data_IF_511727676173
#
_entry.id   IF_511727676173
#
_cell.length_a   1.000
_cell.length_b   1.000
_cell.length_c   1.000
_cell.angle_alpha   90.00
_cell.angle_beta   90.00
_cell.angle_gamma   90.00
#
_symmetry.space_group_name_H-M   'P 1'
#
loop_
_entity.id
_entity.type
_entity.pdbx_description
1 polymer ?
#
# COMPACT_ATOMS: atom_id res chain seq x y z
N UNK A 1 -28.42 -54.74 -20.83
CA UNK A 1 -29.74 -53.69 -20.10
C UNK A 1 -28.50 -52.86 -18.94
N UNK A 2 -27.79 -53.55 -18.54
CA UNK A 2 -26.56 -53.25 -17.21
C UNK A 2 -25.83 -52.30 -17.96
N UNK A 3 -25.57 -52.61 -18.83
CA UNK A 3 -24.86 -50.98 -19.34
C UNK A 3 -25.48 -50.02 -19.69
N UNK A 4 -26.61 -49.96 -20.37
CA UNK A 4 -27.26 -48.59 -21.03
C UNK A 4 -27.68 -47.94 -19.54
N UNK A 5 -27.40 -48.63 -18.60
CA UNK A 5 -28.03 -48.02 -17.01
C UNK A 5 -27.38 -47.10 -16.18
N UNK A 6 -26.07 -47.53 -16.19
CA UNK A 6 -24.40 -47.05 -16.21
C UNK A 6 -24.36 -46.05 -16.76
N UNK A 7 -24.34 -45.97 -18.01
CA UNK A 7 -24.37 -44.69 -19.08
C UNK A 7 -25.27 -44.06 -18.30
N UNK A 8 -26.15 -44.13 -18.44
CA UNK A 8 -27.56 -43.11 -18.34
C UNK A 8 -27.57 -42.39 -16.47
N UNK A 9 -26.77 -43.31 -15.80
CA UNK A 9 -26.38 -42.77 -14.15
C UNK A 9 -25.20 -41.52 -14.28
N UNK A 10 -24.09 -42.14 -15.34
CA UNK A 10 -23.10 -41.03 -15.84
C UNK A 10 -23.40 -39.90 -16.11
N UNK A 11 -24.56 -40.34 -17.05
CA UNK A 11 -24.89 -38.91 -17.99
C UNK A 11 -25.59 -37.98 -17.01
N UNK A 12 -26.53 -38.63 -16.48
CA UNK A 12 -27.50 -38.15 -15.12
C UNK A 12 -26.53 -37.28 -14.07
N UNK A 13 -25.32 -38.15 -13.90
CA UNK A 13 -24.44 -37.62 -12.36
C UNK A 13 -23.68 -36.43 -13.34
N UNK A 14 -23.25 -36.12 -14.69
CA UNK A 14 -22.51 -35.28 -15.23
C UNK A 14 -23.70 -34.00 -15.49
N UNK A 15 -25.18 -34.26 -15.61
CA UNK A 15 -26.00 -33.11 -15.48
C UNK A 15 -26.53 -32.83 -14.29
N UNK A 16 -25.94 -32.96 -13.42
CA UNK A 16 -26.68 -32.68 -12.02
C UNK A 16 -25.20 -31.92 -11.24
N UNK A 17 -24.00 -31.77 -12.06
CA UNK A 17 -22.93 -31.36 -11.67
C UNK A 17 -22.89 -29.71 -12.36
N UNK A 18 -23.74 -29.55 -12.99
CA UNK A 18 -23.80 -28.24 -13.87
C UNK A 18 -25.32 -27.26 -13.76
N UNK A 19 -25.40 -27.51 -12.18
CA UNK A 19 -26.19 -26.10 -11.90
C UNK A 19 -25.89 -24.60 -12.48
N UNK A 20 -25.62 -23.95 -12.79
CA UNK A 20 -25.29 -22.44 -13.21
C UNK A 20 -24.63 -22.44 -11.23
N UNK A 21 -23.74 -21.66 -10.99
CA UNK A 21 -23.18 -21.47 -9.76
C UNK A 21 -24.10 -20.16 -9.94
N UNK A 22 -24.83 -19.93 -9.00
CA UNK A 22 -26.07 -19.27 -8.85
C UNK A 22 -25.18 -17.72 -7.95
N UNK A 23 -25.38 -16.89 -8.62
CA UNK A 23 -24.54 -15.99 -7.77
C UNK A 23 -25.49 -15.35 -6.78
N UNK A 24 -24.97 -14.16 -6.10
CA UNK A 24 -26.01 -13.33 -4.87
C UNK A 24 -27.72 -13.06 -5.59
N UNK A 25 -28.13 -14.14 -4.93
CA UNK A 25 -29.63 -13.54 -5.44
C UNK A 25 -30.21 -12.74 -4.50
N UNK A 26 -30.07 -12.69 -3.46
CA UNK A 26 -30.15 -11.45 -1.61
C UNK A 26 -29.17 -11.12 -1.37
N UNK A 27 -29.42 -10.40 -0.71
CA UNK A 27 -28.34 -9.46 0.26
C UNK A 27 -29.15 -9.86 1.49
N UNK A 28 -28.95 -10.38 2.73
CA UNK A 28 -29.47 -10.37 4.11
C UNK A 28 -28.84 -9.78 5.01
N UNK A 29 -29.51 -8.91 5.93
CA UNK A 29 -29.06 -8.00 6.77
C UNK A 29 -29.54 -8.75 7.79
N UNK A 30 -29.00 -8.74 9.00
CA UNK A 30 -29.23 -9.18 10.43
C UNK A 30 -28.95 -8.08 11.69
N UNK A 31 -29.74 -7.75 12.33
CA UNK A 31 -30.03 -6.73 13.57
C UNK A 31 -30.96 -7.47 14.57
N UNK A 32 -29.56 -7.91 15.21
CA UNK A 32 -30.07 -8.93 16.26
C UNK A 32 -30.94 -9.94 15.96
N UNK A 33 -32.21 -10.09 16.83
CA UNK A 33 -33.19 -11.01 15.99
C UNK A 33 -33.73 -10.75 14.88
N UNK A 34 -33.87 -9.47 14.42
CA UNK A 34 -34.38 -9.20 12.95
C UNK A 34 -33.81 -9.58 11.81
N UNK A 35 -34.09 -10.27 11.15
CA UNK A 35 -33.36 -10.29 9.38
C UNK A 35 -34.52 -9.39 8.59
N UNK A 36 -34.01 -9.20 7.85
CA UNK A 36 -34.38 -8.51 6.12
C UNK A 36 -33.28 -8.54 4.90
N UNK A 37 -34.11 -8.76 3.55
CA UNK A 37 -33.25 -9.06 3.08
C UNK A 37 -33.33 -8.53 1.53
N UNK A 38 -32.47 -7.45 0.84
CA UNK A 38 -33.32 -7.33 -0.80
C UNK A 38 -32.80 -8.33 -1.74
N UNK A 39 -33.40 -8.40 -2.88
CA UNK A 39 -32.79 -9.07 -4.00
C UNK A 39 -31.92 -8.17 -4.84
N UNK A 40 -30.70 -8.52 -5.43
CA UNK A 40 -30.00 -7.97 -6.46
C UNK A 40 -31.02 -7.58 -7.67
N UNK A 41 -31.80 -7.88 -8.09
CA UNK A 41 -32.38 -7.45 -9.24
C UNK A 41 -33.30 -6.23 -8.84
N UNK A 42 -33.56 -6.15 -7.25
CA UNK A 42 -34.22 -4.87 -6.88
C UNK A 42 -33.19 -3.79 -7.17
N UNK A 43 -32.21 -4.16 -6.44
CA UNK A 43 -30.83 -3.14 -6.66
C UNK A 43 -30.59 -2.81 -8.08
N UNK A 44 -30.48 -3.26 -8.64
CA UNK A 44 -29.88 -3.33 -10.24
C UNK A 44 -30.91 -2.43 -11.08
N UNK A 45 -32.36 -3.17 -10.70
CA UNK A 45 -33.69 -2.43 -11.21
C UNK A 45 -33.78 -0.54 -10.84
N UNK A 46 -33.25 -0.37 -9.63
CA UNK A 46 -33.16 0.28 -9.23
C UNK A 46 -31.67 1.57 -9.70
N UNK A 47 -30.84 0.86 -9.79
CA UNK A 47 -29.46 1.72 -10.01
C UNK A 47 -30.15 2.29 -11.88
N UNK A 48 -30.18 1.00 -12.70
CA UNK A 48 -30.37 1.09 -14.27
C UNK A 48 -31.41 2.56 -14.47
N UNK A 49 -33.10 1.94 -14.00
CA UNK A 49 -34.29 2.40 -14.67
C UNK A 49 -34.30 3.34 -13.37
N UNK A 50 -34.10 3.76 -12.17
CA UNK A 50 -34.83 4.69 -11.01
C UNK A 50 -35.54 4.06 -10.39
N UNK A 51 -36.58 2.60 -10.74
CA UNK A 51 -37.33 2.24 -10.62
C UNK A 51 -37.48 1.76 -8.46
N UNK A 52 -38.25 1.84 -7.85
CA UNK A 52 -38.10 1.66 -6.83
C UNK A 52 -39.43 -0.03 -6.42
N UNK A 53 -39.12 -1.05 -6.56
CA UNK A 53 -40.11 -2.13 -5.87
C UNK A 53 -40.30 -2.38 -4.71
N UNK A 54 -41.47 -3.13 -4.78
CA UNK A 54 -41.37 -3.59 -2.84
C UNK A 54 -40.67 -3.59 -1.87
N UNK A 55 -39.76 -4.61 -2.99
CA UNK A 55 -38.74 -5.51 -2.27
C UNK A 55 -38.10 -4.24 -1.74
N UNK A 56 -37.34 -3.18 -2.51
CA UNK A 56 -36.22 -1.91 -2.26
C UNK A 56 -37.25 -0.99 -1.44
N UNK A 57 -38.25 -0.55 -1.74
CA UNK A 57 -39.21 0.52 -1.33
C UNK A 57 -39.30 0.46 0.06
N UNK A 58 -39.62 -0.28 0.99
CA UNK A 58 -39.51 -0.71 2.50
C UNK A 58 -38.24 0.23 3.01
N UNK A 59 -36.96 -0.30 2.70
CA UNK A 59 -35.16 0.62 3.20
C UNK A 59 -35.37 1.80 2.33
N UNK A 60 -35.43 1.70 1.22
CA UNK A 60 -35.06 3.06 0.65
C UNK A 60 -35.86 4.68 1.12
N UNK A 61 -36.86 3.97 1.60
CA UNK A 61 -37.74 5.41 2.11
C UNK A 61 -37.33 5.59 3.42
N UNK A 62 -36.78 5.18 3.95
CA UNK A 62 -36.04 5.49 5.45
C UNK A 62 -34.85 6.38 4.74
N UNK A 63 -33.88 6.45 4.03
CA UNK A 63 -33.17 7.19 3.21
C UNK A 63 -34.19 8.78 3.19
N UNK A 64 -33.04 9.91 3.15
CA UNK A 64 -33.49 11.27 2.36
C UNK A 64 -33.32 10.89 0.80
N UNK A 65 -33.99 12.34 0.58
CA UNK A 65 -34.20 11.95 -0.97
C UNK A 65 -32.32 12.07 -1.69
N UNK A 66 -31.54 12.99 -1.27
CA UNK A 66 -30.14 13.09 -1.50
C UNK A 66 -29.32 11.49 -1.18
N UNK A 67 -29.81 10.87 -0.02
CA UNK A 67 -28.90 9.62 0.65
C UNK A 67 -29.44 8.53 -1.13
N UNK A 68 -30.81 8.52 -0.99
CA UNK A 68 -31.45 7.44 -2.16
C UNK A 68 -30.74 8.16 -3.25
N UNK A 69 -30.32 9.17 -3.97
CA UNK A 69 -29.42 9.14 -5.02
C UNK A 69 -28.09 9.43 -4.81
N UNK A 70 -27.57 9.74 -3.81
CA UNK A 70 -26.07 9.24 -3.83
C UNK A 70 -26.10 7.60 -3.67
N UNK A 71 -26.92 6.65 -3.00
CA UNK A 71 -26.85 5.29 -2.73
C UNK A 71 -26.89 5.11 -4.59
N UNK A 72 -27.84 5.12 -5.54
CA UNK A 72 -28.19 4.94 -6.76
C UNK A 72 -26.75 5.65 -7.69
N UNK A 73 -26.24 5.96 -7.22
CA UNK A 73 -24.62 6.91 -8.19
C UNK A 73 -23.65 5.91 -7.88
N UNK A 74 -23.51 5.55 -6.60
CA UNK A 74 -22.73 4.31 -5.85
C UNK A 74 -23.02 3.27 -6.60
N UNK A 75 -24.23 2.30 -6.72
CA UNK A 75 -24.40 1.27 -7.36
C UNK A 75 -24.01 1.67 -9.12
N UNK A 76 -24.37 2.65 -9.49
CA UNK A 76 -24.02 3.29 -11.25
C UNK A 76 -22.33 3.04 -10.75
N UNK A 77 -21.71 3.56 -9.94
CA UNK A 77 -20.26 3.73 -10.37
C UNK A 77 -19.71 2.66 -10.86
N UNK A 78 -18.67 2.67 -12.02
CA UNK A 78 -17.87 1.90 -12.45
C UNK A 78 -16.75 2.24 -12.64
N UNK A 79 -15.26 1.13 -11.83
CA UNK A 79 -14.25 1.64 -11.38
C UNK A 79 -13.54 0.77 -12.45
N UNK A 80 -12.62 1.73 -13.63
CA UNK A 80 -11.74 0.70 -14.12
C UNK A 80 -10.69 -0.12 -13.84
N UNK A 81 -10.23 -0.95 -14.21
CA UNK A 81 -9.28 -2.09 -13.37
C UNK A 81 -8.27 -3.01 -14.57
N UNK A 82 -7.50 -2.57 -14.45
CA UNK A 82 -6.63 -3.70 -14.96
C UNK A 82 -6.99 -4.97 -14.57
N UNK A 83 -7.58 -6.11 -14.64
CA UNK A 83 -7.38 -7.79 -14.54
C UNK A 83 -6.52 -7.63 -14.01
N UNK A 84 -5.13 -8.04 -14.69
CA UNK A 84 -3.76 -8.37 -14.17
C UNK A 84 -3.70 -8.11 -13.02
N UNK A 85 -3.91 -6.45 -13.09
CA UNK A 85 -3.03 -5.92 -11.65
C UNK A 85 -4.08 -6.82 -10.52
N UNK A 86 -5.76 -6.55 -10.66
CA UNK A 86 -6.67 -7.23 -9.69
C UNK A 86 -6.34 -8.86 -9.49
N UNK A 87 -6.26 -9.39 -10.35
CA UNK A 87 -5.84 -10.55 -10.15
C UNK A 87 -4.76 -11.36 -9.27
N UNK A 88 -3.74 -10.64 -9.81
CA UNK A 88 -2.36 -10.33 -9.03
C UNK A 88 -2.43 -10.27 -7.24
N UNK A 89 -3.35 -8.33 -7.56
CA UNK A 89 -3.63 -8.11 -5.77
C UNK A 89 -4.35 -8.77 -5.11
N UNK A 90 -5.38 -9.25 -5.42
CA UNK A 90 -6.32 -10.27 -4.57
C UNK A 90 -5.72 -11.54 -4.18
N UNK A 91 -3.98 -11.79 -4.85
CA UNK A 91 -3.64 -13.11 -4.70
C UNK A 91 -2.42 -12.87 -3.36
N UNK A 92 -2.11 -11.54 -3.68
CA UNK A 92 -0.60 -10.77 -2.52
C UNK A 92 -1.33 -11.06 -1.25
N UNK A 93 -0.22 -11.35 -0.36
CA UNK A 93 -0.53 -11.38 0.89
C UNK A 93 -1.64 -10.02 0.89
N UNK A 94 -0.70 -9.05 0.88
CA UNK A 94 -1.48 -7.96 1.21
C UNK A 94 -2.98 -7.74 0.87
N UNK A 95 -3.28 -8.01 -0.45
CA UNK A 95 -4.68 -8.01 -1.04
C UNK A 95 -5.13 -9.34 -0.17
N UNK A 96 -4.80 -10.33 0.33
CA UNK A 96 -5.33 -11.72 0.58
C UNK A 96 -6.03 -10.72 2.42
N UNK A 97 -5.57 -10.20 3.15
CA UNK A 97 -5.61 -9.59 4.51
C UNK A 97 -6.41 -8.79 4.18
N UNK A 98 -6.83 -7.75 3.51
CA UNK A 98 -7.66 -6.82 2.78
C UNK A 98 -8.64 -7.56 2.50
N UNK A 99 -9.01 -8.32 1.69
CA UNK A 99 -10.39 -8.66 1.79
C UNK A 99 -10.87 -10.21 2.35
N UNK A 100 -10.25 -10.42 3.57
CA UNK A 100 -10.32 -10.98 4.65
C UNK A 100 -11.18 -10.12 5.69
N UNK A 101 -10.35 -8.89 5.94
CA UNK A 101 -11.31 -7.81 6.58
C UNK A 101 -12.58 -7.44 5.94
N UNK A 102 -12.44 -7.50 4.67
CA UNK A 102 -13.31 -6.74 4.11
C UNK A 102 -14.59 -7.48 4.44
N UNK A 103 -13.94 -9.19 4.31
CA UNK A 103 -15.19 -10.32 4.36
C UNK A 103 -15.90 -10.44 5.84
N UNK A 104 -15.11 -9.70 6.93
CA UNK A 104 -15.50 -9.44 7.92
C UNK A 104 -17.41 -8.51 7.88
N UNK A 105 -17.50 -7.66 7.13
CA UNK A 105 -18.39 -6.91 6.69
C UNK A 105 -19.67 -7.54 5.65
N UNK A 106 -19.03 -8.53 4.81
CA UNK A 106 -19.55 -9.46 3.71
C UNK A 106 -18.95 -10.90 3.84
N UNK A 107 -20.45 -11.61 4.87
CA UNK A 107 -20.15 -12.76 4.96
C UNK A 107 -21.07 -13.93 3.99
N UNK A 108 -20.74 -14.87 3.87
CA UNK A 108 -21.60 -16.41 3.33
C UNK A 108 -22.61 -16.97 4.78
N UNK A 109 -23.30 -17.38 4.45
CA UNK A 109 -23.84 -18.05 5.21
C UNK A 109 -23.21 -18.76 6.37
N UNK A 110 -24.61 -18.66 7.55
CA UNK A 110 -23.84 -18.92 8.75
C UNK A 110 -23.00 -18.41 9.47
N UNK A 111 -22.41 -16.25 8.72
CA UNK A 111 -21.86 -15.72 9.51
C UNK A 111 -20.55 -15.83 9.81
N UNK A 112 -19.80 -16.63 8.37
CA UNK A 112 -19.05 -17.29 7.75
C UNK A 112 -17.86 -16.09 6.99
N UNK A 113 -16.74 -15.47 7.37
CA UNK A 113 -16.23 -14.19 6.57
C UNK A 113 -15.87 -14.74 4.87
N UNK A 114 -16.36 -13.81 4.38
CA UNK A 114 -16.43 -13.41 2.93
C UNK A 114 -15.47 -13.68 2.18
N UNK A 115 -14.13 -13.62 2.49
CA UNK A 115 -13.21 -13.74 1.92
C UNK A 115 -12.94 -14.69 0.34
N UNK A 116 -13.47 -15.79 0.67
CA UNK A 116 -13.53 -16.32 -0.63
C UNK A 116 -14.36 -16.15 -1.92
N UNK A 117 -15.49 -15.82 -1.34
CA UNK A 117 -16.95 -15.01 -2.37
C UNK A 117 -16.30 -13.77 -2.63
N UNK A 118 -15.57 -12.68 -2.18
CA UNK A 118 -14.64 -11.80 -2.47
C UNK A 118 -13.90 -11.54 -3.85
N UNK A 119 -12.93 -12.71 -3.44
CA UNK A 119 -11.82 -13.17 -4.14
C UNK A 119 -12.41 -13.81 -5.54
N UNK A 120 -13.19 -14.83 -5.18
CA UNK A 120 -13.92 -15.56 -6.63
C UNK A 120 -14.75 -14.75 -7.03
N UNK A 121 -15.71 -13.71 -6.87
CA UNK A 121 -16.16 -12.41 -7.69
C UNK A 121 -15.80 -11.84 -8.06
N UNK A 122 -14.63 -10.83 -7.66
CA UNK A 122 -13.61 -9.86 -8.11
C UNK A 122 -12.81 -10.49 -9.50
N UNK A 123 -11.63 -11.65 -8.99
CA UNK A 123 -11.47 -12.17 -10.30
C UNK A 123 -12.88 -12.31 -11.46
N UNK A 124 -13.52 -12.83 -11.42
CA UNK A 124 -14.79 -13.21 -12.37
C UNK A 124 -14.98 -12.10 -12.85
N UNK A 125 -15.48 -11.30 -12.12
CA UNK A 125 -16.03 -9.95 -12.99
C UNK A 125 -14.41 -9.22 -13.82
N UNK A 126 -13.28 -9.34 -13.33
CA UNK A 126 -12.44 -8.66 -14.14
C UNK A 126 -12.27 -9.75 -15.60
N UNK A 127 -12.26 -10.80 -15.54
CA UNK A 127 -12.36 -11.59 -16.41
C UNK A 127 -13.20 -11.47 -17.84
N UNK A 128 -13.48 -10.87 -17.35
CA UNK A 128 -14.88 -10.32 -18.38
C UNK A 128 -15.07 -9.42 -19.25
N UNK A 129 -14.63 -7.90 -18.11
CA UNK A 129 -14.84 -6.44 -18.30
C UNK A 129 -13.49 -5.69 -17.89
N UNK A 130 -12.98 -4.88 -18.16
CA UNK A 130 -12.23 -3.37 -17.35
C UNK A 130 -13.00 -2.75 -17.30
N UNK A 131 -14.19 -2.96 -16.22
CA UNK A 131 -14.41 -1.93 -16.03
C UNK A 131 -15.34 -3.16 -14.44
N UNK A 132 -15.93 -2.65 -13.25
CA UNK A 132 -16.03 -3.18 -12.23
C UNK A 132 -17.07 -2.21 -11.55
N UNK A 133 -18.09 -2.51 -10.77
CA UNK A 133 -19.21 -1.86 -10.55
C UNK A 133 -19.73 -3.01 -9.32
N UNK A 134 -20.48 -2.65 -7.97
CA UNK A 134 -21.09 -3.33 -7.01
C UNK A 134 -22.26 -4.40 -7.38
N UNK A 135 -22.85 -3.93 -7.89
CA UNK A 135 -23.97 -4.85 -8.89
C UNK A 135 -23.52 -6.53 -9.58
N UNK A 136 -22.03 -5.85 -9.60
CA UNK A 136 -21.65 -7.57 -11.32
C UNK A 136 -20.88 -8.25 -9.96
N UNK A 137 -19.98 -7.51 -8.70
CA UNK A 137 -19.77 -8.08 -7.59
C UNK A 137 -20.38 -8.78 -6.85
N UNK A 138 -21.67 -8.22 -6.94
CA UNK A 138 -22.97 -8.85 -5.98
C UNK A 138 -22.88 -10.38 -6.79
N UNK A 139 -23.44 -9.76 -8.08
CA UNK A 139 -24.09 -10.83 -8.86
C UNK A 139 -22.70 -12.11 -9.43
N UNK A 140 -21.87 -11.90 -8.68
CA UNK A 140 -20.61 -12.70 -9.36
C UNK A 140 -19.92 -13.73 -8.05
N UNK A 141 -20.69 -13.15 -6.61
CA UNK A 141 -20.44 -13.65 -5.57
C UNK A 141 -20.79 -14.69 -5.40
N UNK A 142 -20.41 -15.98 -4.66
CA UNK A 142 -20.91 -17.54 -4.98
C UNK A 142 -22.30 -17.86 -4.48
N UNK A 143 -22.82 -17.02 -3.52
CA UNK A 143 -23.46 -17.48 -2.68
C UNK A 143 -24.52 -16.44 -2.27
N UNK A 144 -25.94 -16.47 -1.13
CA UNK A 144 -26.14 -14.94 -0.74
C UNK A 144 -25.34 -14.49 0.45
N UNK A 145 -25.24 -13.17 -0.10
CA UNK A 145 -24.24 -12.26 0.91
C UNK A 145 -24.83 -12.46 1.88
N UNK A 146 -24.26 -11.80 3.51
CA UNK A 146 -24.51 -11.48 4.89
C UNK A 146 -24.12 -10.48 4.64
N UNK A 147 -24.21 -9.12 5.18
CA UNK A 147 -23.87 -7.80 5.82
C UNK A 147 -24.31 -8.14 7.41
N UNK A 148 -22.60 -8.40 7.39
CA UNK A 148 -22.29 -7.94 9.21
C UNK A 148 -22.89 -6.67 9.67
N UNK A 149 -23.91 -6.61 10.36
CA UNK A 149 -24.41 -5.13 10.86
C UNK A 149 -23.35 -4.70 12.11
N UNK A 150 -22.96 -5.27 12.90
CA UNK A 150 -22.24 -5.04 14.12
C UNK A 150 -21.34 -4.59 13.73
N UNK A 151 -20.45 -5.52 12.65
CA UNK A 151 -19.12 -4.66 12.34
C UNK A 151 -19.15 -3.80 11.72
N UNK A 152 -20.17 -3.64 10.56
CA UNK A 152 -20.25 -1.98 9.52
C UNK A 152 -20.62 -0.78 10.99
N UNK A 153 -21.71 -0.75 11.60
CA UNK A 153 -22.11 -0.05 12.68
C UNK A 153 -20.68 0.53 13.67
N UNK A 154 -19.66 -0.53 13.92
CA UNK A 154 -18.64 -0.17 14.73
C UNK A 154 -18.00 0.53 13.79
N UNK A 155 -17.04 -0.05 12.85
CA UNK A 155 -16.50 0.74 11.81
C UNK A 155 -17.01 2.52 11.30
N UNK A 156 -18.13 2.28 11.38
CA UNK A 156 -18.96 4.03 10.89
C UNK A 156 -18.38 4.26 12.21
N UNK A 157 -18.86 4.09 13.33
CA UNK A 157 -18.13 4.64 14.73
C UNK A 157 -16.93 5.48 14.88
N UNK A 158 -16.13 4.25 14.04
CA UNK A 158 -14.52 5.01 14.40
C UNK A 158 -14.10 5.25 13.38
N UNK A 159 -14.77 5.44 12.01
CA UNK A 159 -15.01 6.76 11.18
C UNK A 159 -14.92 7.89 11.45
N UNK A 160 -16.44 7.94 12.15
CA UNK A 160 -16.71 9.19 12.41
C UNK A 160 -15.58 9.88 13.64
N UNK A 161 -15.46 8.92 14.70
CA UNK A 161 -14.11 9.45 15.62
C UNK A 161 -13.42 10.20 15.01
N UNK A 162 -12.55 9.41 14.03
CA UNK A 162 -11.22 9.88 13.02
C UNK A 162 -11.91 11.38 12.53
N UNK A 163 -12.96 11.30 11.52
CA UNK A 163 -13.00 12.71 10.99
C UNK A 163 -13.17 13.64 12.45
N UNK A 164 -13.67 13.02 13.44
CA UNK A 164 -13.77 14.18 14.62
C UNK A 164 -12.03 14.73 14.78
N UNK A 165 -11.27 13.65 15.34
CA UNK A 165 -10.23 13.76 15.65
C UNK A 165 -9.85 14.74 14.79
N UNK A 166 -9.75 14.18 13.49
CA UNK A 166 -9.01 15.23 12.21
C UNK A 166 -9.45 16.55 12.09
N UNK A 167 -10.72 16.88 12.16
CA UNK A 167 -11.28 18.51 12.57
C UNK A 167 -10.53 19.11 13.84
N UNK A 168 -10.20 18.47 15.06
CA UNK A 168 -9.64 18.66 16.05
C UNK A 168 -8.48 19.19 16.27
N UNK A 169 -7.75 17.97 15.09
CA UNK A 169 -6.28 18.60 14.83
C UNK A 169 -5.78 19.70 14.17
N UNK A 170 -6.50 19.76 12.89
CA UNK A 170 -6.44 21.15 11.92
C UNK A 170 -7.00 22.25 12.81
N UNK A 171 -7.93 22.47 13.94
CA UNK A 171 -8.55 23.51 14.26
C UNK A 171 -7.41 23.89 15.23
N UNK A 172 -6.56 23.18 15.78
CA UNK A 172 -5.55 22.90 16.74
C UNK A 172 -4.69 23.26 16.06
N UNK A 173 -3.90 23.25 15.10
CA UNK A 173 -2.80 23.78 13.96
C UNK A 173 -3.27 25.22 13.73
N UNK A 174 -4.33 25.57 13.39
CA UNK A 174 -4.36 26.70 12.67
C UNK A 174 -4.45 27.70 14.00
N UNK A 175 -4.88 27.27 15.12
CA UNK A 175 -4.07 27.98 16.41
C UNK A 175 -3.02 28.50 16.84
N UNK A 176 -2.22 26.82 16.30
CA UNK A 176 -0.58 27.18 16.63
C UNK A 176 0.64 27.85 15.14
N UNK A 177 -0.40 27.69 14.23
CA UNK A 177 0.00 29.10 13.03
C UNK A 177 0.40 30.41 13.35
N UNK A 178 -0.92 30.40 14.13
CA UNK A 178 -1.24 32.03 14.30
C UNK A 178 -0.39 32.78 15.35
N UNK A 179 0.31 32.09 16.22
CA UNK A 179 1.41 32.32 17.05
C UNK A 179 2.43 31.54 16.82
N UNK A 180 3.17 30.93 15.94
CA UNK A 180 4.32 30.82 15.44
C UNK A 180 5.11 31.60 14.56
N UNK A 181 3.79 32.79 13.42
CA UNK A 181 4.33 33.69 12.49
C UNK A 181 5.21 34.52 13.24
N UNK A 182 5.72 34.74 14.71
CA UNK A 182 6.17 35.75 15.16
C UNK A 182 7.71 35.38 15.99
N UNK A 183 8.22 34.17 15.07
CA UNK A 183 9.53 33.48 15.15
C UNK A 183 9.85 32.99 14.02
N UNK A 184 9.98 34.01 12.87
CA UNK A 184 10.73 34.04 11.36
C UNK A 184 12.49 33.67 11.60
N UNK A 185 12.81 32.19 11.47
CA UNK A 185 14.35 31.43 11.53
C UNK A 185 14.93 32.43 10.43
N UNK A 186 16.02 33.26 10.67
CA UNK A 186 16.69 34.02 9.67
C UNK A 186 16.83 32.97 8.72
N UNK A 187 16.07 32.60 7.68
CA UNK A 187 15.89 31.99 6.08
C UNK A 187 17.39 32.83 5.51
N UNK A 188 18.75 32.73 5.73
CA UNK A 188 19.15 33.23 4.55
C UNK A 188 19.03 33.82 3.46
N UNK A 189 18.89 34.98 2.97
CA UNK A 189 17.86 35.12 1.70
C UNK A 189 19.02 35.00 0.55
N UNK A 190 20.43 35.29 0.48
CA UNK A 190 21.51 34.75 -0.15
C UNK A 190 21.31 33.66 -1.43
N UNK A 191 20.59 32.86 -1.06
CA UNK A 191 20.55 31.56 -2.07
C UNK A 191 19.43 31.17 -2.39
N UNK A 192 18.35 30.94 -3.58
CA UNK A 192 17.09 30.79 -3.94
C UNK A 192 16.63 29.24 -4.53
N UNK A 193 17.10 28.51 -2.71
CA UNK A 193 17.18 26.79 -3.20
C UNK A 193 15.80 26.31 -3.94
N UNK A 194 15.10 27.27 -4.87
CA UNK A 194 14.45 26.46 -5.56
C UNK A 194 14.94 26.56 -7.02
N UNK A 195 15.93 26.99 -7.50
CA UNK A 195 16.51 27.38 -8.76
C UNK A 195 17.36 26.08 -8.28
N UNK A 196 18.23 25.76 -9.63
CA UNK A 196 18.88 24.97 -9.24
C UNK A 196 20.17 26.05 -9.07
N UNK A 197 21.56 25.15 -8.47
CA UNK A 197 22.36 25.53 -7.73
C UNK A 197 23.84 25.52 -9.49
N UNK A 198 25.02 26.04 -8.95
CA UNK A 198 26.00 26.45 -10.03
C UNK A 198 27.18 25.08 -10.67
N UNK A 199 26.76 24.00 -9.62
CA UNK A 199 27.73 22.87 -10.08
C UNK A 199 27.44 22.28 -11.12
N UNK A 200 28.08 21.59 -12.08
CA UNK A 200 27.56 21.09 -13.38
C UNK A 200 27.53 19.53 -12.02
N UNK A 201 27.08 18.50 -13.35
CA UNK A 201 26.64 17.10 -12.40
C UNK A 201 27.32 15.93 -13.84
N UNK A 202 27.43 15.03 -12.80
CA UNK A 202 28.41 13.53 -13.78
C UNK A 202 27.33 12.72 -13.08
N UNK A 203 26.59 12.06 -14.00
CA UNK A 203 25.53 10.85 -13.38
C UNK A 203 27.01 9.31 -13.52
N UNK A 204 26.99 8.62 -12.83
CA UNK A 204 27.79 7.02 -13.03
C UNK A 204 26.41 5.96 -12.20
N UNK A 205 26.29 4.77 -13.20
CA UNK A 205 25.68 3.74 -13.03
C UNK A 205 26.66 2.43 -12.55
N UNK A 206 26.76 2.29 -11.49
CA UNK A 206 27.54 1.47 -10.51
C UNK A 206 26.85 0.30 -10.13
N UNK A 207 27.09 -0.52 -10.70
CA UNK A 207 26.73 -1.98 -9.98
C UNK A 207 27.50 -3.26 -9.24
N UNK A 208 27.40 -3.02 -7.76
CA UNK A 208 27.55 -3.34 -6.47
C UNK A 208 27.28 -4.68 -6.36
N UNK A 209 28.04 -6.05 -5.72
CA UNK A 209 27.62 -7.61 -5.43
C UNK A 209 27.60 -7.82 -4.04
N UNK A 210 26.69 -7.73 -3.33
CA UNK A 210 27.23 -8.22 -1.62
C UNK A 210 26.95 -9.76 -1.53
N UNK A 211 28.16 -10.12 -1.74
CA UNK A 211 28.22 -11.72 -1.42
C UNK A 211 28.04 -12.47 -0.22
N UNK A 212 27.90 -11.73 0.79
CA UNK A 212 27.42 -12.28 2.34
C UNK A 212 25.91 -12.41 2.15
N UNK A 213 25.63 -11.22 1.05
CA UNK A 213 24.00 -11.33 1.01
C UNK A 213 23.23 -11.99 -0.18
N UNK A 214 24.51 -12.48 -0.68
CA UNK A 214 23.93 -12.84 -2.76
C UNK A 214 23.41 -12.05 -3.41
N UNK A 215 23.57 -10.84 -3.26
CA UNK A 215 22.38 -9.52 -3.48
C UNK A 215 23.72 -8.69 -4.46
N UNK A 216 22.53 -8.31 -5.63
CA UNK A 216 23.55 -7.38 -6.73
C UNK A 216 22.57 -6.33 -6.69
N UNK A 217 22.72 -4.77 -6.47
CA UNK A 217 22.68 -3.94 -6.25
C UNK A 217 23.43 -3.19 -7.42
N UNK A 218 22.26 -2.38 -7.34
CA UNK A 218 22.88 -1.21 -9.09
C UNK A 218 21.96 0.28 -8.19
N UNK A 219 23.30 0.97 -8.18
CA UNK A 219 23.14 2.66 -7.89
C UNK A 219 23.31 3.52 -8.85
N UNK A 220 22.17 4.82 -9.10
CA UNK A 220 23.21 5.62 -9.69
C UNK A 220 23.40 6.90 -8.85
N UNK A 221 25.26 7.13 -9.20
CA UNK A 221 25.38 8.10 -7.96
C UNK A 221 25.79 9.54 -9.13
N UNK A 222 25.42 10.94 -8.46
CA UNK A 222 25.23 11.92 -9.30
C UNK A 222 26.43 13.03 -8.47
N UNK A 223 27.38 12.86 -8.86
CA UNK A 223 28.29 13.60 -8.77
C UNK A 223 28.42 15.27 -9.09
N UNK A 224 28.62 16.37 -8.27
CA UNK A 224 28.51 17.39 -8.45
C UNK A 224 30.31 17.78 -9.25
N UNK A 225 30.38 18.64 -10.30
CA UNK A 225 32.18 18.98 -10.57
C UNK A 225 32.58 20.29 -9.46
N UNK A 226 32.99 19.85 -8.33
CA UNK A 226 33.74 20.51 -7.61
C UNK A 226 34.95 20.30 -7.34
N UNK A 227 35.98 21.30 -7.32
CA UNK A 227 37.62 21.39 -6.74
C UNK A 227 37.38 21.15 -5.23
N UNK A 228 36.47 21.10 -4.61
CA UNK A 228 36.04 21.09 -3.37
C UNK A 228 36.11 19.61 -2.83
N UNK A 229 37.27 19.20 -1.77
CA UNK A 229 37.35 18.05 -0.70
C UNK A 229 36.12 18.23 -0.17
N UNK A 230 35.52 16.29 0.48
CA UNK A 230 34.59 16.51 1.37
C UNK A 230 33.70 16.61 1.09
N UNK A 231 33.19 16.33 -0.14
CA UNK A 231 31.52 16.14 -0.74
C UNK A 231 30.60 15.49 0.37
N UNK A 232 29.40 16.20 0.79
CA UNK A 232 28.48 15.45 1.50
C UNK A 232 27.79 14.92 0.63
N UNK A 233 26.94 13.42 1.37
CA UNK A 233 26.66 12.41 0.41
C UNK A 233 25.14 12.30 1.14
N UNK A 234 23.62 11.98 -0.17
CA UNK A 234 22.39 12.46 0.05
C UNK A 234 22.07 10.96 -0.27
N UNK A 235 22.12 9.89 0.42
CA UNK A 235 21.21 8.57 -0.20
C UNK A 235 19.78 8.98 -0.45
N UNK A 236 18.84 8.50 -1.43
CA UNK A 236 17.81 8.56 -1.90
C UNK A 236 17.07 7.46 -1.57
N UNK A 237 16.75 7.06 -0.75
CA UNK A 237 15.58 5.83 -0.92
C UNK A 237 14.31 5.78 -1.43
N UNK A 238 13.98 5.00 -2.32
CA UNK A 238 12.69 4.95 -3.31
C UNK A 238 11.60 4.33 -2.39
N UNK A 239 10.54 4.24 -3.28
CA UNK A 239 9.44 3.25 -2.54
C UNK A 239 9.17 2.23 -3.49
N UNK A 240 8.46 1.33 -2.79
CA UNK A 240 8.17 -0.25 -3.66
C UNK A 240 7.67 0.05 -5.05
N UNK A 241 8.62 -1.31 -5.98
CA UNK A 241 8.53 -0.86 -6.97
C UNK A 241 8.90 0.21 -8.05
N UNK A 242 9.37 1.43 -7.56
CA UNK A 242 9.96 2.55 -8.16
C UNK A 242 11.43 2.31 -8.57
N UNK A 243 11.82 2.45 -9.61
CA UNK A 243 13.08 2.45 -10.41
C UNK A 243 13.89 3.89 -9.92
N UNK A 244 15.46 3.61 -9.79
CA UNK A 244 16.20 5.14 -9.77
C UNK A 244 16.06 6.25 -10.29
N UNK A 245 15.01 6.38 -11.50
CA UNK A 245 14.63 7.06 -12.11
C UNK A 245 13.97 7.93 -11.37
N UNK A 246 12.73 7.61 -10.65
CA UNK A 246 11.66 8.51 -9.68
C UNK A 246 12.72 9.67 -9.36
N UNK A 247 13.47 9.50 -8.72
CA UNK A 247 14.34 11.60 -8.42
C UNK A 247 15.16 11.68 -9.24
N UNK A 248 15.27 12.08 -10.17
CA UNK A 248 16.33 12.63 -11.27
C UNK A 248 16.95 13.75 -11.15
N UNK A 249 15.76 14.41 -11.07
CA UNK A 249 15.02 15.63 -10.68
C UNK A 249 15.71 15.85 -9.66
N UNK A 250 15.18 15.51 -8.35
CA UNK A 250 15.40 15.91 -7.19
C UNK A 250 17.00 15.65 -6.74
N UNK A 251 17.74 14.34 -7.56
CA UNK A 251 18.96 14.15 -7.20
C UNK A 251 20.03 15.42 -7.91
N UNK A 252 19.59 15.81 -9.31
CA UNK A 252 20.15 16.59 -10.02
C UNK A 252 20.03 18.37 -9.46
N UNK A 253 19.02 18.24 -9.09
CA UNK A 253 18.60 19.80 -8.10
C UNK A 253 19.94 19.79 -6.54
N UNK A 254 19.75 18.54 -6.02
CA UNK A 254 20.91 18.23 -4.94
C UNK A 254 22.51 18.35 -5.59
N UNK A 255 22.58 17.94 -6.28
CA UNK A 255 24.18 17.70 -7.10
C UNK A 255 24.50 19.03 -7.22
N UNK A 256 23.47 19.88 -8.09
CA UNK A 256 23.72 21.09 -8.40
C UNK A 256 24.44 22.36 -7.75
N UNK A 257 23.75 21.56 -5.96
CA UNK A 257 23.85 22.77 -5.04
C UNK A 257 25.18 22.08 -3.99
N UNK A 258 26.21 20.87 -4.44
CA UNK A 258 26.84 20.38 -4.07
C UNK A 258 27.19 19.01 -3.11
N UNK A 259 25.71 18.46 -3.46
CA UNK A 259 25.87 17.12 -2.70
C UNK A 259 26.23 16.21 -3.69
N UNK A 260 26.62 14.86 -3.16
CA UNK A 260 26.49 13.95 -4.61
C UNK A 260 25.34 13.00 -3.56
N UNK A 261 25.03 12.72 -4.77
CA UNK A 261 23.05 12.27 -4.74
C UNK A 261 23.46 10.33 -4.85
N UNK A 262 23.27 9.45 -4.18
CA UNK A 262 22.86 8.10 -4.84
C UNK A 262 21.79 7.92 -4.41
N UNK A 263 21.03 6.98 -5.92
CA UNK A 263 19.57 6.76 -5.53
C UNK A 263 20.16 5.41 -5.74
N UNK A 264 19.96 3.85 -5.09
CA UNK A 264 19.90 2.81 -5.00
C UNK A 264 18.77 1.85 -5.60
N UNK A 265 19.11 0.88 -6.55
CA UNK A 265 17.67 0.17 -6.41
C UNK A 265 17.98 -1.26 -4.99
N UNK A 266 16.75 -1.15 -5.33
CA UNK A 266 16.54 -2.67 -3.70
C UNK A 266 15.60 -3.64 -4.21
N UNK A 267 16.86 -4.75 -4.77
CA UNK A 267 16.25 -5.97 -5.54
C UNK A 267 15.66 -6.95 -3.93
N UNK A 268 14.43 -7.02 -4.85
CA UNK A 268 12.79 -7.45 -3.94
C UNK A 268 12.15 -6.34 -3.41
N UNK A 269 12.30 -5.40 -3.92
CA UNK A 269 11.53 -4.30 -3.63
C UNK A 269 11.56 -2.80 -4.81
N UNK A 270 12.18 -3.05 -5.52
CA UNK A 270 12.75 -2.00 -7.03
C UNK A 270 12.05 -2.44 -8.25
N UNK A 271 11.82 -1.70 -9.22
CA UNK A 271 10.67 -1.98 -10.30
C UNK A 271 10.72 -3.23 -10.96
N UNK A 272 11.84 -3.73 -11.30
CA UNK A 272 12.29 -5.34 -11.59
C UNK A 272 11.18 -6.43 -11.07
N UNK A 273 11.04 -5.90 -9.52
CA UNK A 273 10.18 -7.10 -8.40
C UNK A 273 8.64 -6.46 -8.56
N UNK A 274 8.40 -5.28 -9.18
CA UNK A 274 7.33 -5.42 -9.29
C UNK A 274 6.37 -5.46 -10.94
N UNK A 275 7.37 -5.33 -11.87
CA UNK A 275 7.45 -6.29 -12.80
C UNK A 275 7.06 -7.91 -13.33
N UNK A 276 8.36 -8.16 -12.27
CA UNK A 276 7.96 -9.71 -11.60
C UNK A 276 6.81 -10.23 -11.33
N UNK A 277 6.40 -9.58 -10.50
CA UNK A 277 4.86 -9.72 -9.67
C UNK A 277 3.87 -9.62 -10.69
N UNK A 278 3.58 -8.32 -11.38
CA UNK A 278 3.01 -8.55 -12.96
C UNK A 278 3.36 -9.73 -13.25
N UNK A 279 3.92 -10.19 -13.66
CA UNK A 279 4.38 -11.45 -14.42
C UNK A 279 4.10 -12.73 -14.02
N UNK A 280 3.68 -12.47 -12.40
CA UNK A 280 3.42 -13.93 -11.69
C UNK A 280 4.74 -14.69 -11.06
N UNK A 281 5.39 -14.15 -11.11
CA UNK A 281 6.77 -14.77 -10.95
C UNK A 281 7.02 -14.59 -9.49
N UNK A 282 6.69 -13.63 -8.83
CA UNK A 282 6.23 -13.90 -7.27
C UNK A 282 4.84 -13.01 -6.63
N UNK A 283 4.96 -13.85 -5.69
CA UNK A 283 3.45 -13.54 -4.97
C UNK A 283 2.99 -12.48 -4.71
N UNK A 284 4.16 -11.68 -4.22
CA UNK A 284 3.74 -9.98 -3.44
C UNK A 284 5.19 -9.30 -4.63
N UNK A 285 4.57 -7.80 -4.41
CA UNK A 285 5.44 -6.79 -4.98
C UNK A 285 6.44 -6.20 -4.34
N UNK A 286 7.05 -6.57 -2.95
CA UNK A 286 7.99 -6.70 -2.12
C UNK A 286 8.55 -8.02 -1.51
N UNK A 287 9.86 -8.15 -0.85
CA UNK A 287 9.47 -9.15 0.17
C UNK A 287 9.50 -8.77 1.50
N UNK A 288 9.18 -9.10 2.37
CA UNK A 288 9.07 -8.92 3.90
C UNK A 288 10.54 -8.50 4.45
N UNK A 289 11.56 -9.17 3.63
CA UNK A 289 12.78 -8.73 4.88
C UNK A 289 13.28 -7.83 4.35
N UNK A 290 12.28 -6.74 3.05
CA UNK A 290 13.00 -5.58 2.97
C UNK A 290 13.52 -4.42 4.18
N UNK A 291 12.45 -4.58 4.97
CA UNK A 291 12.44 -4.14 6.47
C UNK A 291 13.83 -4.18 7.03
N UNK A 292 14.63 -4.94 6.69
CA UNK A 292 15.91 -5.05 6.81
C UNK A 292 16.61 -4.76 5.90
N UNK A 293 17.01 -5.37 5.05
CA UNK A 293 17.76 -5.53 3.94
C UNK A 293 17.63 -4.45 2.82
N UNK A 294 16.49 -3.79 3.23
CA UNK A 294 17.41 -1.98 2.64
C UNK A 294 18.25 -0.92 3.55
N UNK A 295 18.09 -1.13 4.92
CA UNK A 295 18.82 -0.58 5.31
C UNK A 295 20.26 -1.04 5.34
N UNK A 296 20.50 -2.60 5.09
CA UNK A 296 21.55 -3.17 4.80
C UNK A 296 21.89 -2.83 3.49
N UNK A 297 21.25 -2.69 2.15
CA UNK A 297 21.80 -2.12 1.30
C UNK A 297 22.49 -0.66 1.24
N UNK A 298 21.94 0.17 2.08
CA UNK A 298 22.79 1.59 2.26
C UNK A 298 23.93 1.51 2.70
N UNK A 299 23.96 0.81 4.17
CA UNK A 299 25.01 0.52 4.77
C UNK A 299 25.87 0.07 3.82
N UNK A 300 25.97 -0.92 3.45
CA UNK A 300 26.50 -2.20 1.86
C UNK A 300 27.39 -1.13 1.21
N UNK A 301 26.61 -0.22 0.70
CA UNK A 301 26.63 0.87 -0.71
C UNK A 301 27.63 2.00 0.08
N UNK A 302 27.25 2.54 1.22
CA UNK A 302 28.48 3.66 1.93
C UNK A 302 29.54 2.96 2.22
N UNK A 303 29.85 1.55 2.68
CA UNK A 303 31.01 0.63 2.75
C UNK A 303 31.50 0.57 1.57
N UNK A 304 31.21 -0.31 -0.25
CA UNK A 304 31.76 0.12 -1.08
C UNK A 304 32.46 1.53 -1.61
N UNK A 305 31.72 2.63 -1.23
CA UNK A 305 31.82 4.17 -1.93
C UNK A 305 33.32 4.56 -0.85
N UNK A 306 33.45 4.03 0.70
CA UNK A 306 34.23 4.14 1.32
C UNK A 306 35.73 3.83 0.71
N UNK A 307 35.36 2.52 0.61
CA UNK A 307 36.67 1.91 -0.12
C UNK A 307 37.37 2.35 -1.47
N UNK A 308 36.14 2.68 -2.24
CA UNK A 308 36.60 3.24 -3.51
C UNK A 308 37.37 4.79 -3.53
N UNK A 309 37.09 5.71 -2.71
CA UNK A 309 36.80 6.87 -2.55
C UNK A 309 38.72 7.12 -2.64
N UNK A 310 39.56 6.77 -2.10
CA UNK A 310 41.07 6.99 -2.17
C UNK A 310 40.85 7.18 -3.99
N UNK A 311 40.89 5.73 -4.47
CA UNK A 311 41.30 5.48 -5.79
C UNK A 311 40.47 6.15 -7.12
N UNK A 312 39.15 5.96 -6.62
CA UNK A 312 38.35 6.60 -7.98
C UNK A 312 37.56 7.83 -7.81
N UNK A 313 37.61 8.44 -6.43
CA UNK A 313 36.98 9.62 -6.24
C UNK A 313 37.83 10.98 -5.62
N UNK A 314 39.16 10.34 -4.94
CA UNK A 314 40.39 10.59 -5.01
C UNK A 314 40.40 11.54 -3.70
N UNK A 315 39.34 10.62 -2.51
CA UNK A 315 38.92 11.28 -1.47
C UNK A 315 38.04 12.42 -1.37
N UNK A 316 37.12 12.56 -2.66
CA UNK A 316 36.62 13.84 -2.83
C UNK A 316 35.06 13.42 -2.29
N UNK A 317 34.68 12.12 -1.77
CA UNK A 317 33.19 12.10 -1.03
C UNK A 317 33.69 12.28 0.62
N UNK A 318 32.35 12.91 1.48
CA UNK A 318 32.70 12.73 2.78
C UNK A 318 31.51 11.65 2.93
N UNK A 319 31.84 10.56 3.40
CA UNK A 319 31.14 9.62 4.32
C UNK A 319 31.05 9.05 5.39
N UNK A 320 31.24 10.30 6.22
CA UNK A 320 30.93 10.53 7.69
C UNK A 320 29.84 11.49 8.22
N UNK A 321 29.09 12.22 6.58
CA UNK A 321 27.93 13.01 7.69
C UNK A 321 27.23 12.58 5.76
N UNK A 322 26.15 11.73 6.36
CA UNK A 322 25.43 11.10 5.25
C UNK A 322 23.98 11.78 6.16
N UNK A 323 23.16 12.49 4.58
CA UNK A 323 21.90 12.38 4.72
C UNK A 323 20.85 11.47 3.87
N UNK A 324 19.62 10.88 4.27
CA UNK A 324 18.66 10.15 3.82
C UNK A 324 17.32 10.92 3.60
N UNK A 325 16.93 10.68 2.85
CA UNK A 325 16.12 11.37 1.92
C UNK A 325 14.93 9.86 1.19
N UNK A 326 14.10 9.61 2.34
CA UNK A 326 13.24 8.28 1.74
C UNK A 326 11.49 8.75 1.67
N UNK A 327 11.38 7.89 0.59
CA UNK A 327 10.62 7.95 0.11
C UNK A 327 9.03 6.95 -0.22
N UNK A 328 7.98 7.07 0.94
CA UNK A 328 7.06 5.68 1.02
C UNK A 328 8.18 4.92 2.15
N UNK A 329 8.25 3.68 1.17
CA UNK A 329 8.65 2.54 2.11
C UNK A 329 10.49 2.70 2.30
N UNK A 330 11.08 3.70 1.56
CA UNK A 330 12.33 3.84 1.88
C UNK A 330 11.93 5.17 3.36
N UNK A 331 10.88 5.48 3.88
CA UNK A 331 10.73 6.50 4.63
C UNK A 331 11.15 5.35 5.84
N UNK A 332 10.82 3.80 5.66
CA UNK A 332 11.53 2.57 6.99
C UNK A 332 12.73 2.55 6.69
N UNK A 333 13.43 2.69 5.69
CA UNK A 333 14.61 2.29 5.24
C UNK A 333 15.35 3.67 6.31
N UNK A 334 15.07 4.89 6.09
CA UNK A 334 15.60 6.15 6.63
C UNK A 334 15.84 6.19 8.47
N UNK A 335 14.18 5.55 8.49
CA UNK A 335 14.05 5.76 10.33
C UNK A 335 14.87 4.19 10.95
N UNK A 336 15.25 3.40 9.93
CA UNK A 336 15.96 2.08 10.47
C UNK A 336 17.85 2.48 10.70
N UNK A 337 17.32 2.95 9.61
CA UNK A 337 19.15 3.63 9.53
C UNK A 337 19.46 4.68 10.50
N UNK A 338 18.48 5.72 11.06
CA UNK A 338 18.71 6.56 12.23
C UNK A 338 18.99 5.71 13.57
N UNK A 339 18.61 4.78 13.24
CA UNK A 339 18.33 3.86 14.68
C UNK A 339 16.88 3.76 15.42
N UNK A 340 16.43 3.86 14.40
CA UNK A 340 14.31 3.71 14.67
C UNK A 340 14.46 2.21 14.73
N UNK A 341 13.50 1.60 15.86
CA UNK A 341 13.21 -0.02 16.20
C UNK A 341 11.91 -0.39 15.47
N UNK A 342 11.70 -1.56 14.73
CA UNK A 342 10.15 -1.93 14.81
C UNK A 342 9.71 -2.20 16.23
N UNK A 343 8.48 -1.56 16.31
CA UNK A 343 7.44 -1.51 18.16
C UNK A 343 6.82 -2.71 17.04
N UNK A 344 7.50 -4.34 17.38
CA UNK A 344 6.54 -5.16 17.20
C UNK A 344 4.99 -5.53 18.08
N UNK A 345 5.24 -5.21 19.15
CA UNK A 345 3.65 -5.36 19.92
C UNK A 345 2.48 -4.59 19.65
N UNK A 346 3.03 -3.13 19.19
CA UNK A 346 2.06 -1.99 18.67
C UNK A 346 1.96 -2.62 17.44
N UNK A 347 3.04 -3.08 16.40
CA UNK A 347 2.59 -3.03 15.00
C UNK A 347 1.76 -4.34 15.10
N UNK A 348 1.86 -5.22 16.14
CA UNK A 348 0.49 -6.52 15.96
C UNK A 348 -0.61 -5.93 16.56
N UNK A 349 -0.94 -5.46 17.16
CA UNK A 349 -2.28 -4.83 17.94
C UNK A 349 -2.73 -3.62 16.42
N UNK A 350 -2.05 -2.85 15.87
CA UNK A 350 -2.38 -2.28 14.64
C UNK A 350 -3.14 -2.83 13.51
N UNK A 351 -2.04 -4.38 12.83
CA UNK A 351 -2.62 -5.15 12.08
C UNK A 351 -3.89 -5.96 12.64
N UNK A 352 -4.39 -6.12 14.14
CA UNK A 352 -5.60 -6.94 13.99
C UNK A 352 -6.69 -5.44 14.41
N UNK A 353 -6.76 -4.51 14.38
CA UNK A 353 -7.85 -3.79 14.72
C UNK A 353 -8.49 -3.21 12.99
N UNK A 354 -10.24 -2.90 13.86
CA UNK A 354 -11.00 -2.93 12.39
C UNK A 354 -10.37 -1.64 11.36
N UNK A 355 -10.08 -0.64 12.40
CA UNK A 355 -9.78 0.56 11.51
C UNK A 355 -8.49 0.44 10.33
N UNK A 356 -7.91 -1.05 10.21
CA UNK A 356 -6.90 -1.30 9.02
C UNK A 356 -7.52 -0.78 7.98
N UNK A 357 -8.81 -1.13 7.69
CA UNK A 357 -9.49 -0.23 6.44
C UNK A 357 -9.23 1.13 5.98
N UNK A 358 -9.31 1.84 6.70
CA UNK A 358 -8.76 2.73 7.06
C UNK A 358 -7.32 3.48 6.24
N UNK A 359 -6.54 2.64 6.59
CA UNK A 359 -5.13 2.86 6.40
C UNK A 359 -4.94 1.48 5.23
N UNK A 360 -4.80 2.02 3.85
CA UNK A 360 -4.32 0.72 3.22
C UNK A 360 -2.86 0.65 3.15
N UNK A 361 -1.84 1.32 3.76
CA UNK A 361 -0.56 1.37 3.76
C UNK A 361 0.07 0.48 5.26
N UNK A 362 -1.53 0.26 5.92
CA UNK A 362 -0.62 -0.10 7.41
C UNK A 362 -1.07 -1.90 7.31
N UNK A 363 -1.73 -2.39 5.77
CA UNK A 363 -1.04 -3.61 5.47
C UNK A 363 -0.14 -3.86 5.10
N UNK A 364 0.83 -2.99 4.06
CA UNK A 364 1.72 -3.30 3.34
C UNK A 364 3.17 -3.36 4.90
N UNK A 365 3.09 -2.57 5.68
CA UNK A 365 3.65 -2.65 7.14
C UNK A 365 3.55 -3.73 8.00
N UNK A 366 2.14 -4.15 7.97
CA UNK A 366 1.95 -5.59 8.83
C UNK A 366 2.60 -6.76 8.09
N UNK A 367 3.63 -6.40 7.00
CA UNK A 367 4.87 -7.91 6.08
C UNK A 367 5.51 -7.87 7.07
N UNK A 368 5.72 -6.66 7.91
CA UNK A 368 6.90 -6.42 8.77
C UNK A 368 7.08 -8.10 9.91
N UNK A 369 5.85 -8.44 10.38
CA UNK A 369 5.90 -9.56 11.05
C UNK A 369 5.64 -10.56 10.40
N UNK A 370 5.82 -10.96 9.87
CA UNK A 370 6.73 -11.80 8.71
C UNK A 370 8.27 -12.70 9.14
N UNK A 371 8.88 -11.43 9.16
CA UNK A 371 10.28 -11.28 9.19
C UNK A 371 10.29 -11.92 11.35
N UNK A 372 11.49 -12.86 11.03
CA UNK A 372 12.14 -13.07 12.40
C UNK A 372 12.29 -12.04 13.17
N UNK A 373 11.80 -12.14 14.67
CA UNK A 373 12.02 -11.04 15.90
C UNK A 373 13.82 -11.45 15.85
N UNK A 374 14.52 -10.51 15.24
CA UNK A 374 15.95 -10.11 15.35
C UNK A 374 16.47 -8.94 15.81
N UNK A 375 16.82 -8.94 17.06
CA UNK A 375 17.91 -7.54 17.62
C UNK A 375 18.96 -7.33 17.03
N UNK A 376 18.55 -7.56 15.57
CA UNK A 376 19.69 -6.31 14.86
C UNK A 376 19.27 -5.00 14.95
N UNK A 377 20.42 -4.26 15.27
CA UNK A 377 20.84 -2.90 14.89
C UNK A 377 20.78 -2.77 13.39
N UNK A 378 20.12 -2.31 12.87
CA UNK A 378 19.91 -1.23 11.29
C UNK A 378 20.87 -0.08 10.89
N UNK A 379 20.87 0.74 12.37
CA UNK A 379 21.69 1.98 12.74
C UNK A 379 23.26 1.60 11.75
N UNK A 380 23.03 3.46 11.37
CA UNK A 380 24.35 2.84 10.56
C UNK A 380 24.87 4.37 11.27
N UNK A 381 25.87 4.28 11.84
CA UNK A 381 26.43 5.73 12.51
C UNK A 381 26.71 7.22 11.75
N UNK A 382 27.05 6.95 9.94
CA UNK A 382 27.01 7.80 9.39
C UNK A 382 26.14 8.22 8.72
N UNK A 383 24.53 8.29 9.14
CA UNK A 383 23.73 9.04 9.13
C UNK A 383 23.34 10.09 9.72
N UNK A 384 23.70 11.07 9.63
CA UNK A 384 23.37 12.73 10.30
C UNK A 384 22.12 12.99 10.13
N UNK A 385 21.26 13.21 9.29
CA UNK A 385 19.71 13.81 8.94
C UNK A 385 19.11 12.49 8.12
N UNK A 386 17.88 12.78 8.38
CA UNK A 386 16.89 11.73 7.45
C UNK A 386 15.61 12.95 7.08
N UNK A 387 14.88 12.45 5.96
CA UNK A 387 13.98 13.51 5.50
C UNK A 387 12.92 12.65 4.50
N UNK A 388 11.79 12.59 5.51
CA UNK A 388 10.79 11.89 4.89
C UNK A 388 9.84 11.99 4.15
N UNK A 389 9.26 11.52 3.12
CA UNK A 389 8.32 11.54 2.37
C UNK A 389 7.48 10.87 1.87
N UNK A 390 6.11 11.00 2.62
CA UNK A 390 5.18 10.00 2.86
C UNK A 390 5.43 8.93 3.10
N UNK A 391 6.03 8.56 4.27
CA UNK A 391 6.73 7.84 4.91
C UNK A 391 6.13 6.57 5.08
N UNK A 392 6.22 4.74 5.37
CA UNK A 392 5.79 4.02 5.56
C UNK A 392 6.52 3.78 6.78
N UNK A 393 5.94 4.81 8.13
CA UNK A 393 6.51 4.63 8.85
C UNK A 393 5.95 3.94 10.37
N UNK A 394 4.42 4.21 10.09
CA UNK A 394 3.89 3.98 11.76
C UNK A 394 4.33 3.00 12.59
N UNK A 395 4.75 1.72 12.00
CA UNK A 395 5.54 0.59 12.62
C UNK A 395 7.10 0.98 13.85
N UNK A 396 7.32 1.98 13.65
CA UNK A 396 8.40 2.68 14.07
C UNK A 396 8.38 3.45 15.04
N UNK A 397 7.18 3.93 14.94
CA UNK A 397 6.40 5.01 16.33
C UNK A 397 6.09 4.59 17.15
N UNK A 398 6.68 3.79 18.22
CA UNK A 398 6.05 3.33 19.39
C UNK A 398 4.77 4.40 20.11
N UNK A 399 3.93 4.48 20.99
CA UNK A 399 3.28 5.25 21.67
C UNK A 399 4.35 6.55 21.88
N UNK A 400 3.47 8.00 21.37
CA UNK A 400 3.66 9.40 22.35
C UNK A 400 4.17 9.23 23.70
N UNK A 401 5.75 9.46 23.87
CA UNK A 401 6.04 9.66 24.96
C UNK A 401 5.29 10.77 25.59
#
# INVERSE_FOLDING_TARGET
>A
MKRLRFLLLAIFAVLLTTLPAVGADRILFYFGPLNFSVAVDSLETFAKEGKVNKDLAFYLNRLSSPQQEQFRKFLQSRFEVNPRTIYRFAQSSVGEELLKDVGEFINIPKNQNGFYGLRGSLIQAVMKSKSINAIELMRKFPTDMQLNTQNIMEFVGEMSTMVDKTKTLIAQLDRMTVVQTKSQLPVDSAVDIRKAGNFKTSLQTIALYDSKRERQITIDLYLPELTQTQTPIIVISNGIGAGRDRFDDLALHLASHGFAVVIPDHPGSDYQRQQDFYAGLYQDNFDATEFRDRPLDVTFILDELEKRNPSQFQNRLNLQQVGVFGYSFGGATAISLAGGTLDYPQLERDCTTQTRLLNISLYYQCRALEISRQDLSLQDSRIKAIYLSFPLATVFLGKPG
#
